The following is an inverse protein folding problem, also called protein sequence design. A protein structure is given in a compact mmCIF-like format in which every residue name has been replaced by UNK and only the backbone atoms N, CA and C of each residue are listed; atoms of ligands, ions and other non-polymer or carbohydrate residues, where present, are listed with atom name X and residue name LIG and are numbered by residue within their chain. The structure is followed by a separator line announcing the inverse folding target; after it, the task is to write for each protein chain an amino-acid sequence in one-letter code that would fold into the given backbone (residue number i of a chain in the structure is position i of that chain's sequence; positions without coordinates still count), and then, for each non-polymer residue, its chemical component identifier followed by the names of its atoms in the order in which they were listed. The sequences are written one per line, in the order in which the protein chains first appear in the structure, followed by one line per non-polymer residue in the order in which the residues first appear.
data_IF_612467842116
#
_entry.id   IF_612467842116
#
_cell.length_a   1.000
_cell.length_b   1.000
_cell.length_c   1.000
_cell.angle_alpha   90.00
_cell.angle_beta   90.00
_cell.angle_gamma   90.00
#
_symmetry.space_group_name_H-M   'P 1'
#
loop_
_entity.id
_entity.type
_entity.pdbx_description
1 polymer ?
#
# COMPACT_ATOMS: atom_id res chain seq x y z
N UNK A 1 2.08 13.68 17.50
CA UNK A 1 2.03 13.74 15.62
C UNK A 1 1.76 12.02 15.79
N UNK A 2 1.03 11.49 14.83
CA UNK A 2 0.75 10.65 14.35
C UNK A 2 1.44 9.91 13.39
N UNK A 3 2.00 8.50 13.93
CA UNK A 3 3.00 8.04 12.59
C UNK A 3 1.83 7.43 11.67
N UNK A 4 3.13 7.63 10.70
CA UNK A 4 2.20 7.08 9.27
C UNK A 4 3.36 5.91 8.54
N UNK A 5 2.62 4.84 8.21
CA UNK A 5 2.93 3.85 7.16
C UNK A 5 2.97 4.44 5.70
N UNK A 6 4.20 4.47 5.45
CA UNK A 6 4.50 4.62 3.51
C UNK A 6 4.40 3.04 3.21
N UNK A 7 3.78 3.13 2.25
CA UNK A 7 4.00 1.56 1.31
C UNK A 7 4.00 1.76 0.05
N UNK A 8 5.60 1.50 -0.96
CA UNK A 8 5.11 1.77 -2.18
C UNK A 8 5.00 0.56 -2.99
N UNK A 9 3.89 0.86 -3.96
CA UNK A 9 3.78 -0.55 -4.83
C UNK A 9 4.30 -0.45 -5.74
N UNK A 10 4.98 -1.32 -6.84
CA UNK A 10 5.80 -1.39 -7.82
C UNK A 10 4.86 -2.44 -8.86
N UNK A 11 4.34 -1.88 -10.25
CA UNK A 11 3.62 -2.23 -10.52
C UNK A 11 3.80 -2.13 -12.67
N UNK A 12 3.58 -2.58 -13.63
CA UNK A 12 3.91 -2.45 -15.10
C UNK A 12 3.86 -0.74 -15.38
N UNK A 13 3.43 0.07 -13.92
CA UNK A 13 3.24 1.55 -14.93
C UNK A 13 4.16 2.46 -13.50
N UNK A 14 3.77 3.13 -13.51
CA UNK A 14 4.28 4.36 -12.34
C UNK A 14 4.45 3.58 -11.03
N UNK A 15 5.49 3.51 -9.67
CA UNK A 15 5.69 3.17 -8.73
C UNK A 15 4.49 4.35 -7.70
N UNK A 16 3.20 3.41 -7.32
CA UNK A 16 2.21 4.03 -6.27
C UNK A 16 2.50 4.20 -4.99
N UNK A 17 3.05 5.17 -4.19
CA UNK A 17 3.22 5.66 -2.58
C UNK A 17 1.80 5.58 -1.95
N UNK A 18 1.55 4.83 -1.12
CA UNK A 18 0.53 5.36 -0.45
C UNK A 18 0.52 5.21 1.18
N UNK A 19 -0.33 6.50 2.03
CA UNK A 19 -0.14 6.57 3.31
C UNK A 19 -0.85 6.00 4.19
N UNK A 20 -0.75 5.13 4.77
CA UNK A 20 -1.82 4.54 5.70
C UNK A 20 -1.20 5.30 7.47
N UNK A 21 -2.36 5.55 8.32
CA UNK A 21 -2.24 5.64 9.35
C UNK A 21 -1.44 4.54 10.06
N UNK A 22 -0.97 5.02 11.18
CA UNK A 22 -0.28 3.90 12.46
C UNK A 22 -1.38 3.54 13.46
N UNK A 23 -2.20 3.08 13.24
CA UNK A 23 -3.90 2.50 13.31
C UNK A 23 -3.50 1.01 13.49
N UNK A 24 -2.80 0.46 13.03
CA UNK A 24 -1.97 -1.04 12.93
C UNK A 24 -0.63 -1.10 12.08
N UNK A 25 -0.15 -1.80 12.86
CA UNK A 25 1.35 -2.08 12.32
C UNK A 25 1.43 -1.95 10.63
N UNK A 26 2.74 -2.36 10.54
CA UNK A 26 3.29 -2.53 9.11
C UNK A 26 3.26 -4.11 8.74
N UNK A 27 3.72 -5.15 9.72
CA UNK A 27 3.24 -5.98 9.22
C UNK A 27 1.99 -6.47 9.06
N UNK A 28 0.58 -5.67 9.41
CA UNK A 28 -0.87 -6.11 9.24
C UNK A 28 -0.92 -5.57 7.69
N UNK A 29 -0.30 -4.67 7.76
CA UNK A 29 -0.70 -3.65 6.29
C UNK A 29 0.03 -4.68 4.97
N UNK A 30 1.45 -4.83 5.42
CA UNK A 30 2.06 -6.18 4.30
C UNK A 30 1.16 -7.21 4.53
N UNK A 31 0.86 -8.24 5.11
CA UNK A 31 -0.27 -9.35 5.66
C UNK A 31 -1.55 -9.04 4.70
N UNK A 32 -1.92 -8.27 5.08
CA UNK A 32 -3.16 -7.78 4.00
C UNK A 32 -3.04 -7.33 2.68
N UNK A 33 -2.22 -6.62 2.30
CA UNK A 33 -1.80 -6.84 0.64
C UNK A 33 -1.45 -7.84 0.41
N UNK A 34 -0.71 -8.60 0.89
CA UNK A 34 0.02 -10.00 0.27
C UNK A 34 -1.68 -11.01 -0.18
N UNK A 35 -2.42 -10.51 1.08
CA UNK A 35 -3.63 -11.24 0.85
C UNK A 35 -4.49 -10.92 -0.94
N UNK A 36 -4.44 -9.87 -0.95
CA UNK A 36 -5.53 -8.93 -2.47
C UNK A 36 -4.65 -9.22 -3.25
N UNK A 37 -3.20 -9.20 -2.72
CA UNK A 37 -2.22 -9.69 -4.57
C UNK A 37 -2.43 -11.21 -4.60
N UNK A 38 -2.76 -12.03 -3.79
CA UNK A 38 -3.13 -13.47 -3.64
C UNK A 38 -4.45 -13.82 -4.41
N UNK A 39 -5.40 -13.03 -4.12
CA UNK A 39 -7.15 -12.87 -4.57
C UNK A 39 -6.94 -12.26 -5.59
N UNK A 40 -5.94 -11.70 -6.40
CA UNK A 40 -6.00 -10.90 -7.79
C UNK A 40 -7.14 -9.69 -7.35
N UNK A 41 -7.43 -9.35 -6.49
CA UNK A 41 -7.91 -8.12 -6.36
C UNK A 41 -8.61 -7.02 -6.62
N UNK A 42 -9.03 -6.03 -7.24
CA UNK A 42 -9.14 -4.63 -7.81
C UNK A 42 -9.54 -4.49 -6.05
N UNK A 43 -8.16 -3.30 -5.78
CA UNK A 43 -9.09 -2.53 -4.61
C UNK A 43 -8.56 -0.68 -5.04
N UNK A 44 -9.45 -0.08 -3.98
CA UNK A 44 -8.93 1.04 -4.11
C UNK A 44 -8.52 1.67 -2.58
N UNK A 45 -7.51 2.40 -3.01
CA UNK A 45 -6.50 2.81 -1.88
C UNK A 45 -6.32 4.33 -1.82
N UNK A 46 -6.28 5.01 -0.71
CA UNK A 46 -6.26 6.23 -0.17
C UNK A 46 -4.89 6.50 -1.31
N UNK A 47 -4.83 8.23 -1.58
CA UNK A 47 -3.64 8.61 -1.86
C UNK A 47 -3.41 9.80 -1.24
N UNK A 48 -2.39 10.42 -1.00
CA UNK A 48 -2.47 12.22 -0.54
C UNK A 48 -2.94 12.83 -1.25
N UNK A 49 -3.69 12.29 -2.50
CA UNK A 49 -4.59 13.46 -3.48
C UNK A 49 -5.66 13.17 -4.02
N UNK A 50 -5.72 11.86 -3.38
CA UNK A 50 -6.88 10.96 -3.85
C UNK A 50 -7.39 9.92 -3.83
N UNK A 51 -7.76 9.39 -5.10
CA UNK A 51 -7.50 7.98 -4.27
C UNK A 51 -7.05 7.10 -5.79
N UNK A 52 -6.86 5.59 -5.91
CA UNK A 52 -6.26 5.01 -6.75
C UNK A 52 -6.67 3.61 -7.03
N UNK A 53 -7.16 3.01 -8.28
CA UNK A 53 -7.56 1.44 -8.73
C UNK A 53 -6.37 0.83 -8.79
N UNK A 54 -6.33 -0.52 -8.15
CA UNK A 54 -4.68 -0.99 -8.40
C UNK A 54 -5.20 -2.39 -8.18
N UNK A 55 -4.95 -2.84 -9.44
CA UNK A 55 -5.24 -4.01 -9.71
C UNK A 55 -3.89 -5.38 -9.24
N UNK A 56 -4.22 -5.78 -8.07
CA UNK A 56 -3.20 -6.35 -7.12
C UNK A 56 -2.62 -7.76 -7.72
N UNK A 57 -3.12 -8.05 -8.92
CA UNK A 57 -2.38 -9.26 -9.74
C UNK A 57 -1.44 -8.61 -10.14
N UNK A 58 -1.36 -7.08 -10.56
CA UNK A 58 -0.31 -6.69 -11.61
C UNK A 58 0.60 -6.04 -10.11
N UNK A 59 0.38 -6.38 -9.57
CA UNK A 59 1.67 -5.80 -8.53
C UNK A 59 2.96 -6.92 -8.32
N UNK A 60 4.22 -6.90 -8.67
CA UNK A 60 5.32 -7.35 -8.51
C UNK A 60 6.09 -7.51 -7.58
N UNK A 61 6.21 -6.45 -6.72
CA UNK A 61 6.56 -6.02 -5.58
C UNK A 61 6.15 -4.77 -4.28
N UNK A 62 6.10 -4.92 -3.15
CA UNK A 62 5.97 -4.16 -1.89
C UNK A 62 6.81 -3.57 -1.48
N UNK A 63 7.55 -2.41 -1.37
CA UNK A 63 8.27 -1.99 -0.12
C UNK A 63 7.27 -0.66 0.94
N UNK A 64 8.14 -1.16 2.20
CA UNK A 64 7.24 -0.27 2.79
C UNK A 64 8.47 0.53 4.20
N UNK A 65 7.81 1.39 4.89
CA UNK A 65 8.71 2.62 5.71
C UNK A 65 8.04 2.86 6.63
N UNK A 66 8.69 2.82 7.71
CA UNK A 66 8.19 3.61 8.84
C UNK A 66 8.31 5.27 8.78
N UNK A 67 7.28 6.07 8.50
CA UNK A 67 7.55 7.65 8.23
C UNK A 67 7.41 7.94 9.91
N UNK A 68 9.23 8.06 10.01
CA UNK A 68 9.19 8.84 11.76
C UNK A 68 8.46 10.54 11.11
N UNK A 69 7.56 10.89 12.23
CA UNK A 69 7.67 12.65 11.94
C UNK A 69 8.85 13.21 12.65
#
# INVERSE_FOLDING_TARGET
MADTHKITLHGPGEPLTLQFEADRTLDEWLDQLSTLMREGQVTTLPLAKGSARVNMAHVWGVTAKVAKA
#
